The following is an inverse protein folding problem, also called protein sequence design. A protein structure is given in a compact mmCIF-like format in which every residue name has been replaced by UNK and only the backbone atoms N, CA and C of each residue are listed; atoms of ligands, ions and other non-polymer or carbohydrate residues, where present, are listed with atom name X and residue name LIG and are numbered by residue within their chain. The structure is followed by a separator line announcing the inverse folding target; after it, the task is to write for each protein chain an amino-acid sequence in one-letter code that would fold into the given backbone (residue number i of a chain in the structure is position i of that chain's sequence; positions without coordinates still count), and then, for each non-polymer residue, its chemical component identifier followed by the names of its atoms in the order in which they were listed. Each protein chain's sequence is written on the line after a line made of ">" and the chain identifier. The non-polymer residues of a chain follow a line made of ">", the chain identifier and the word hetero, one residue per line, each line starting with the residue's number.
data_IF_363717894225
#
_entry.id   IF_363717894225
#
_cell.length_a   1.000
_cell.length_b   1.000
_cell.length_c   1.000
_cell.angle_alpha   90.00
_cell.angle_beta   90.00
_cell.angle_gamma   90.00
#
_symmetry.space_group_name_H-M   'P 1'
#
loop_
_entity.id
_entity.type
_entity.pdbx_description
1 polymer ?
#
# COMPACT_ATOMS: atom_id res chain seq x y z
N UNK A 1 11.43 24.55 0.75
CA UNK A 1 11.71 24.43 2.36
C UNK A 1 12.10 23.19 2.57
N UNK A 2 13.02 23.39 3.23
CA UNK A 2 14.19 22.10 3.30
C UNK A 2 13.45 21.37 4.88
N UNK A 3 12.59 20.34 4.93
CA UNK A 3 12.54 19.26 6.07
C UNK A 3 13.31 18.31 6.07
N UNK A 4 14.13 18.56 6.66
CA UNK A 4 15.68 17.23 6.86
C UNK A 4 16.37 18.26 8.05
N UNK A 5 15.90 18.12 8.89
CA UNK A 5 17.41 18.12 10.02
C UNK A 5 15.95 18.25 11.04
N UNK A 6 15.88 17.25 12.24
CA UNK A 6 15.94 16.98 13.43
C UNK A 6 16.86 16.11 14.26
N UNK A 7 17.16 16.75 14.99
CA UNK A 7 18.22 16.01 16.17
C UNK A 7 17.77 15.29 17.14
N UNK A 8 17.72 14.14 16.69
CA UNK A 8 17.30 12.88 17.93
C UNK A 8 18.47 12.95 19.31
N UNK A 9 18.03 13.74 19.65
CA UNK A 9 18.67 13.77 21.34
C UNK A 9 18.64 12.71 21.73
N UNK A 10 19.56 11.91 22.03
CA UNK A 10 19.68 10.77 22.89
C UNK A 10 19.32 10.81 24.34
N UNK A 11 18.40 10.34 25.22
CA UNK A 11 18.63 10.39 26.59
C UNK A 11 19.39 8.81 26.98
N UNK A 12 20.33 8.58 27.55
CA UNK A 12 20.63 7.41 27.52
C UNK A 12 20.29 7.16 29.22
N UNK A 13 20.05 5.53 29.51
CA UNK A 13 19.80 4.92 31.00
C UNK A 13 21.57 5.23 31.25
N UNK A 14 21.59 6.26 32.12
CA UNK A 14 22.99 5.49 33.36
C UNK A 14 23.02 4.18 33.98
N UNK A 15 24.10 3.34 33.62
CA UNK A 15 24.95 1.92 34.22
C UNK A 15 25.96 2.46 34.30
N UNK A 16 26.17 2.39 36.18
CA UNK A 16 27.03 2.34 36.92
C UNK A 16 27.46 1.42 36.73
N UNK A 17 28.96 1.08 36.44
CA UNK A 17 29.89 0.58 36.29
C UNK A 17 31.40 1.28 35.74
N UNK A 18 32.12 1.22 36.52
CA UNK A 18 33.58 2.36 36.14
C UNK A 18 33.97 1.20 35.19
N UNK A 19 35.04 1.80 34.26
CA UNK A 19 35.98 1.82 33.42
C UNK A 19 35.67 0.96 31.91
N UNK A 20 36.30 1.60 31.22
CA UNK A 20 36.56 0.98 29.32
C UNK A 20 35.52 1.50 28.46
N UNK A 21 34.90 2.44 28.15
CA UNK A 21 34.35 3.44 27.17
C UNK A 21 34.73 2.74 25.65
N UNK A 22 34.14 1.64 25.32
CA UNK A 22 34.86 1.23 24.00
C UNK A 22 33.52 0.89 23.09
N UNK A 23 33.11 2.21 22.41
CA UNK A 23 31.85 2.05 21.76
C UNK A 23 32.03 0.97 20.63
N UNK A 24 31.46 0.17 20.58
CA UNK A 24 31.56 -1.73 19.81
C UNK A 24 30.33 -1.02 18.75
N UNK A 25 30.74 -0.19 17.66
CA UNK A 25 30.07 -0.28 16.76
C UNK A 25 29.67 -1.33 16.18
N UNK A 26 28.94 -1.79 16.11
CA UNK A 26 27.97 -3.48 15.50
C UNK A 26 28.91 -3.13 13.94
N UNK A 27 29.22 -3.79 13.38
CA UNK A 27 29.91 -3.14 12.02
C UNK A 27 29.28 -4.09 11.12
N UNK A 28 27.54 -4.57 11.13
CA UNK A 28 26.69 -5.29 10.51
C UNK A 28 25.29 -4.49 10.60
N UNK A 29 24.81 -3.78 9.66
CA UNK A 29 24.11 -2.52 9.65
C UNK A 29 22.63 -2.97 9.51
N UNK A 30 22.57 -4.79 9.07
CA UNK A 30 21.29 -5.47 8.86
C UNK A 30 20.89 -6.26 10.05
N UNK A 31 22.07 -7.02 10.94
CA UNK A 31 22.11 -7.59 12.44
C UNK A 31 21.08 -6.59 13.68
N UNK A 32 21.29 -5.58 13.10
CA UNK A 32 20.37 -4.78 14.21
C UNK A 32 19.03 -3.84 14.03
N UNK A 33 18.45 -4.73 12.91
CA UNK A 33 17.41 -3.92 12.41
C UNK A 33 15.92 -5.04 12.80
N UNK A 34 16.11 -6.20 12.84
CA UNK A 34 14.83 -6.98 13.32
C UNK A 34 15.09 -7.83 14.72
N UNK A 35 13.78 -8.15 15.13
CA UNK A 35 14.10 -8.87 16.56
C UNK A 35 14.45 -10.60 15.79
N UNK A 36 15.51 -11.12 16.21
CA UNK A 36 15.82 -12.47 16.21
C UNK A 36 14.56 -13.18 16.20
N UNK A 37 14.31 -14.67 15.17
CA UNK A 37 12.95 -14.84 15.07
C UNK A 37 13.30 -16.07 16.40
N UNK A 38 12.54 -16.50 17.40
CA UNK A 38 11.88 -17.27 18.17
C UNK A 38 10.63 -18.21 18.02
N UNK A 39 10.13 -18.26 16.61
CA UNK A 39 9.14 -18.72 16.28
C UNK A 39 9.74 -20.35 16.13
N UNK A 40 8.85 -21.38 16.27
CA UNK A 40 9.03 -22.27 15.87
C UNK A 40 8.82 -22.76 14.48
N UNK A 41 9.84 -23.61 13.67
CA UNK A 41 9.57 -24.41 12.36
C UNK A 41 8.28 -24.83 12.21
N UNK A 42 7.66 -24.64 11.09
CA UNK A 42 6.31 -25.12 10.74
C UNK A 42 6.26 -26.71 10.47
N UNK A 43 5.48 -27.36 11.57
CA UNK A 43 5.12 -28.72 11.26
C UNK A 43 3.36 -28.65 10.89
N UNK A 44 3.53 -29.66 10.00
CA UNK A 44 1.69 -29.58 9.31
C UNK A 44 1.02 -29.99 10.57
N UNK A 45 -0.65 -29.77 10.37
CA UNK A 45 -1.43 -29.87 11.29
C UNK A 45 -1.84 -30.70 11.81
N UNK A 46 -1.83 -31.71 13.11
CA UNK A 46 -2.14 -32.88 13.41
C UNK A 46 -3.09 -32.62 14.04
N UNK A 47 -4.50 -33.88 14.17
CA UNK A 47 -5.67 -33.84 14.86
C UNK A 47 -5.22 -33.78 16.20
N UNK A 48 -4.96 -32.86 16.90
CA UNK A 48 -4.94 -32.94 18.38
C UNK A 48 -5.64 -31.62 18.76
N UNK A 49 -5.98 -31.61 20.35
CA UNK A 49 -7.10 -31.04 21.42
C UNK A 49 -6.27 -29.62 21.28
N UNK A 50 -7.30 -28.88 21.05
CA UNK A 50 -7.93 -27.51 21.24
C UNK A 50 -7.46 -26.89 22.76
N UNK A 51 -7.05 -27.44 23.33
CA UNK A 51 -6.60 -26.69 24.81
C UNK A 51 -5.51 -26.03 25.54
N UNK A 52 -5.16 -24.91 25.65
CA UNK A 52 -3.67 -24.09 25.91
C UNK A 52 -3.61 -25.29 27.34
N UNK A 53 -2.51 -25.04 27.22
CA UNK A 53 -1.58 -26.14 28.16
C UNK A 53 -1.39 -24.85 29.09
N UNK A 54 -1.59 -25.18 31.08
CA UNK A 54 -1.48 -24.63 31.68
C UNK A 54 0.40 -24.49 31.77
N UNK A 55 0.29 -22.50 32.14
CA UNK A 55 1.37 -21.50 31.70
C UNK A 55 2.25 -21.26 30.26
N UNK A 56 1.18 -21.62 29.38
CA UNK A 56 2.14 -21.74 28.14
C UNK A 56 1.84 -20.02 27.59
N UNK A 57 2.88 -19.55 26.66
CA UNK A 57 3.34 -18.06 25.84
C UNK A 57 2.13 -17.74 24.77
N UNK A 58 1.64 -17.15 25.12
CA UNK A 58 0.06 -16.60 24.23
C UNK A 58 0.43 -16.96 22.58
N UNK A 59 1.73 -16.59 22.34
CA UNK A 59 2.80 -16.62 21.11
C UNK A 59 2.21 -18.30 20.30
N UNK A 60 2.91 -18.97 21.29
CA UNK A 60 3.19 -20.91 21.50
C UNK A 60 1.15 -21.07 21.19
N UNK A 61 0.67 -20.80 22.15
CA UNK A 61 -0.74 -21.17 22.27
C UNK A 61 -1.26 -20.93 20.72
N UNK A 62 -1.16 -19.50 19.94
CA UNK A 62 -1.85 -19.03 18.87
C UNK A 62 -1.23 -19.63 17.46
N UNK A 63 0.00 -20.32 17.54
CA UNK A 63 0.73 -21.22 16.38
C UNK A 63 0.41 -22.38 16.36
N UNK A 64 -0.22 -22.84 17.58
CA UNK A 64 -0.71 -24.65 17.40
C UNK A 64 -2.30 -24.33 16.96
N UNK A 65 -3.16 -23.62 17.05
CA UNK A 65 -4.38 -23.38 16.38
C UNK A 65 -4.35 -24.02 15.21
N UNK A 66 -5.46 -24.83 15.01
CA UNK A 66 -6.18 -24.83 13.43
C UNK A 66 -6.04 -24.08 12.75
N UNK A 67 -5.95 -24.04 11.42
CA UNK A 67 -6.04 -22.56 10.52
C UNK A 67 -7.02 -21.67 10.58
N UNK A 68 -8.44 -22.37 10.59
CA UNK A 68 -9.48 -21.66 11.19
C UNK A 68 -9.52 -20.74 12.31
N UNK A 69 -10.08 -21.75 13.26
CA UNK A 69 -9.24 -20.72 14.70
C UNK A 69 -8.43 -20.02 14.89
N UNK A 70 -7.61 -19.99 14.63
CA UNK A 70 -6.15 -19.02 14.41
C UNK A 70 -6.51 -17.76 13.52
N UNK A 71 -6.94 -18.54 12.14
CA UNK A 71 -7.60 -17.17 11.50
C UNK A 71 -9.10 -16.31 11.46
N UNK A 72 -9.75 -16.82 12.51
CA UNK A 72 -11.30 -16.16 13.32
C UNK A 72 -10.38 -15.43 14.20
N UNK A 73 -9.31 -15.59 15.13
CA UNK A 73 -8.84 -14.62 16.20
C UNK A 73 -8.49 -13.73 15.37
N UNK A 74 -7.66 -14.04 14.25
CA UNK A 74 -6.64 -12.99 13.58
C UNK A 74 -8.31 -11.60 13.13
N UNK A 75 -9.23 -12.34 12.69
CA UNK A 75 -9.75 -11.64 12.06
C UNK A 75 -10.93 -10.64 12.99
N UNK A 76 -11.05 -11.23 14.37
CA UNK A 76 -11.56 -10.00 15.67
C UNK A 76 -10.94 -9.35 15.73
N UNK A 77 -9.45 -9.75 16.50
CA UNK A 77 -8.15 -9.12 16.34
C UNK A 77 -8.22 -7.27 15.30
N UNK A 78 -8.36 -8.32 13.79
CA UNK A 78 -8.36 -7.09 12.92
C UNK A 78 -9.28 -6.05 12.88
N UNK A 79 -10.44 -6.35 12.92
CA UNK A 79 -11.89 -5.95 13.16
C UNK A 79 -11.58 -4.71 14.09
N UNK A 80 -11.20 -5.33 15.30
CA UNK A 80 -11.14 -4.25 16.57
C UNK A 80 -10.17 -3.57 16.48
N UNK A 81 -8.55 -3.72 15.73
CA UNK A 81 -7.60 -2.70 15.19
C UNK A 81 -8.25 -1.73 14.17
N UNK A 82 -8.80 -2.09 13.17
CA UNK A 82 -9.63 -0.91 12.28
C UNK A 82 -10.49 -0.01 12.89
N UNK A 83 -11.36 -0.59 13.83
CA UNK A 83 -12.19 0.33 14.54
C UNK A 83 -11.34 1.16 15.80
N UNK A 84 -10.39 1.23 16.13
CA UNK A 84 -9.40 1.79 16.91
C UNK A 84 -8.59 3.05 16.00
N UNK A 85 -8.13 2.68 14.70
CA UNK A 85 -8.08 3.35 13.53
C UNK A 85 -9.37 4.27 13.31
N UNK A 86 -10.25 3.92 13.01
CA UNK A 86 -10.95 4.70 12.18
C UNK A 86 -11.42 5.51 13.55
N UNK A 87 -11.41 5.18 15.11
CA UNK A 87 -11.64 6.33 16.06
C UNK A 87 -10.45 7.06 15.89
N UNK A 88 -9.01 6.91 16.18
CA UNK A 88 -7.87 7.95 16.11
C UNK A 88 -8.08 8.84 15.17
N UNK A 89 -8.28 8.48 13.56
CA UNK A 89 -7.83 9.05 12.38
C UNK A 89 -8.67 9.65 11.68
N UNK A 90 -10.08 9.14 11.64
CA UNK A 90 -11.74 9.67 10.88
C UNK A 90 -12.12 10.27 11.92
N UNK A 91 -12.73 9.81 13.53
CA UNK A 91 -13.90 10.40 14.36
C UNK A 91 -13.05 11.17 14.97
N UNK A 92 -12.18 11.26 15.88
CA UNK A 92 -11.29 12.17 16.48
C UNK A 92 -11.34 13.18 16.06
N UNK A 93 -10.71 13.36 14.49
CA UNK A 93 -10.48 14.69 13.74
C UNK A 93 -11.60 15.20 13.10
N UNK A 94 -12.83 14.48 13.10
CA UNK A 94 -13.73 14.50 12.45
C UNK A 94 -14.09 15.12 11.19
N UNK A 95 -14.01 13.67 10.59
CA UNK A 95 -13.46 13.77 9.35
C UNK A 95 -12.62 14.85 8.16
N UNK A 96 -11.73 15.60 9.44
CA UNK A 96 -10.99 16.59 8.24
C UNK A 96 -9.91 15.55 7.41
N UNK A 97 -9.66 15.97 6.39
CA UNK A 97 -8.73 15.03 5.24
C UNK A 97 -7.49 15.91 5.30
N UNK A 98 -6.52 15.85 6.08
CA UNK A 98 -4.91 16.67 5.84
C UNK A 98 -4.12 16.03 4.51
N UNK A 99 -4.06 14.56 4.61
CA UNK A 99 -3.72 14.01 3.18
C UNK A 99 -4.65 13.05 3.00
N UNK A 100 -4.82 12.65 1.44
CA UNK A 100 -5.61 12.20 1.00
C UNK A 100 -5.41 10.78 0.23
N UNK A 101 -3.91 10.57 0.09
CA UNK A 101 -3.14 9.76 -0.01
C UNK A 101 -3.54 8.58 0.22
N UNK A 102 -3.60 7.29 0.05
CA UNK A 102 -3.35 5.64 0.26
C UNK A 102 -2.36 5.40 1.31
N UNK A 103 -1.05 6.21 1.13
CA UNK A 103 0.05 5.52 1.44
C UNK A 103 -0.10 6.40 3.24
N UNK A 104 0.17 7.82 3.43
CA UNK A 104 -0.76 8.03 4.92
C UNK A 104 -1.50 9.07 5.03
N UNK A 105 -2.52 8.94 4.53
CA UNK A 105 -3.79 9.55 4.35
C UNK A 105 -5.06 8.84 4.26
N UNK A 106 -6.18 9.73 4.51
CA UNK A 106 -7.27 9.01 5.17
C UNK A 106 -7.58 8.05 3.88
N UNK A 107 -7.37 8.36 2.63
CA UNK A 107 -7.73 7.16 1.63
C UNK A 107 -7.38 5.55 2.21
N UNK A 108 -6.22 5.72 2.53
CA UNK A 108 -5.26 4.39 3.53
C UNK A 108 -6.50 3.75 4.69
N UNK A 109 -7.21 4.43 5.39
CA UNK A 109 -8.44 4.35 5.72
C UNK A 109 -9.77 4.11 5.69
N UNK A 110 -10.16 4.78 4.44
CA UNK A 110 -11.24 4.36 3.21
C UNK A 110 -10.73 2.71 2.80
N UNK A 111 -9.58 2.39 2.59
CA UNK A 111 -8.89 0.89 1.67
C UNK A 111 -9.12 0.14 2.26
N UNK A 112 -8.77 0.20 3.95
CA UNK A 112 -9.06 -0.75 5.07
C UNK A 112 -10.58 -1.03 5.21
N UNK A 113 -11.29 -0.01 5.35
CA UNK A 113 -13.00 0.17 5.16
C UNK A 113 -13.17 -1.18 4.05
N UNK A 114 -12.55 -0.89 2.97
CA UNK A 114 -13.66 -1.27 2.08
C UNK A 114 -12.80 -3.27 1.97
N UNK A 115 -11.58 -3.51 2.59
CA UNK A 115 -10.85 -4.86 2.69
C UNK A 115 -12.07 -4.96 4.11
N UNK A 116 -12.40 -4.63 4.84
CA UNK A 116 -12.93 -4.91 5.88
C UNK A 116 -14.67 -5.77 5.32
N UNK A 117 -15.24 -4.77 3.98
CA UNK A 117 -16.23 -5.20 3.62
C UNK A 117 -16.00 -6.39 2.66
N UNK A 118 -14.80 -6.28 2.27
CA UNK A 118 -14.89 -7.70 1.18
C UNK A 118 -14.87 -9.02 2.30
N UNK A 119 -14.23 -9.02 3.63
CA UNK A 119 -14.15 -10.17 4.30
C UNK A 119 -15.65 -10.35 5.24
N UNK A 120 -16.15 -9.03 5.43
CA UNK A 120 -17.34 -9.22 6.45
C UNK A 120 -18.59 -9.02 5.99
N UNK A 121 -18.88 -8.52 4.57
CA UNK A 121 -19.49 -7.67 4.01
C UNK A 121 -20.35 -7.12 4.57
N UNK A 122 -19.76 -6.12 5.68
CA UNK A 122 -20.52 -5.33 6.65
C UNK A 122 -20.73 -4.15 5.47
N UNK A 123 -22.16 -3.79 5.68
CA UNK A 123 -22.52 -2.31 4.36
C UNK A 123 -22.15 -0.57 5.42
N UNK A 124 -22.08 -0.95 6.72
CA UNK A 124 -21.41 0.44 8.08
C UNK A 124 -19.94 0.49 7.41
N UNK A 125 -19.21 -0.69 7.02
CA UNK A 125 -17.63 -0.34 6.51
C UNK A 125 -17.68 0.16 4.77
N UNK A 126 -18.57 -0.07 4.20
CA UNK A 126 -18.94 0.29 2.96
C UNK A 126 -19.11 1.65 2.68
N UNK A 127 -20.10 1.97 3.19
CA UNK A 127 -20.79 3.55 3.99
C UNK A 127 -19.77 4.58 4.37
N UNK A 128 -18.60 3.77 5.03
CA UNK A 128 -17.26 4.90 5.86
C UNK A 128 -16.92 4.65 4.78
N UNK A 129 -16.51 3.84 4.23
CA UNK A 129 -15.28 4.37 2.65
C UNK A 129 -15.87 4.86 1.87
N UNK A 130 -16.55 5.26 1.83
CA UNK A 130 -17.41 5.96 0.39
C UNK A 130 -17.42 7.39 1.42
N UNK A 131 -17.55 7.86 2.59
CA UNK A 131 -17.81 9.03 3.05
C UNK A 131 -16.41 9.69 2.87
N UNK A 132 -15.28 8.59 3.28
CA UNK A 132 -13.59 9.02 3.47
C UNK A 132 -13.26 9.45 1.75
N UNK A 133 -13.95 8.18 1.23
CA UNK A 133 -13.54 8.75 -0.46
C UNK A 133 -14.20 10.19 -0.93
N UNK A 134 -15.09 10.19 -0.18
CA UNK A 134 -15.81 11.57 -1.18
C UNK A 134 -15.43 12.71 -0.30
N UNK A 135 -14.50 12.93 0.64
CA UNK A 135 -13.92 13.68 1.27
C UNK A 135 -12.32 13.52 0.61
N UNK A 136 -12.01 12.55 0.41
CA UNK A 136 -10.47 12.63 -0.33
C UNK A 136 -10.65 12.96 -1.74
N UNK A 137 -11.45 12.62 -2.04
CA UNK A 137 -11.78 13.35 -3.72
C UNK A 137 -12.32 15.50 -3.46
N UNK A 138 -12.72 15.40 -2.64
CA UNK A 138 -12.42 17.08 -2.18
C UNK A 138 -11.27 17.65 -1.66
N UNK A 139 -10.84 16.97 -1.05
CA UNK A 139 -9.22 17.94 -0.74
C UNK A 139 -8.28 17.04 -1.84
N UNK A 140 -8.40 16.25 -2.80
CA UNK A 140 -7.39 15.98 -3.57
C UNK A 140 -7.26 17.34 -4.78
N UNK A 141 -8.87 17.51 -5.23
CA UNK A 141 -9.15 18.38 -6.43
C UNK A 141 -8.22 19.37 -7.22
N UNK A 142 -7.32 19.58 -6.21
CA UNK A 142 -6.17 20.23 -6.81
C UNK A 142 -4.80 19.99 -7.11
N UNK A 143 -4.71 18.66 -6.57
CA UNK A 143 -3.17 17.65 -6.33
C UNK A 143 -3.25 17.26 -7.48
N UNK A 144 -3.31 17.78 -8.75
CA UNK A 144 -3.16 17.32 -10.47
C UNK A 144 -1.74 16.40 -10.76
N UNK A 145 -0.45 16.79 -10.26
CA UNK A 145 0.40 16.20 -10.29
C UNK A 145 0.68 14.90 -9.92
N UNK A 146 -0.57 14.29 -8.98
CA UNK A 146 -0.38 13.13 -8.44
C UNK A 146 -0.85 12.14 -9.01
N UNK A 147 -0.81 11.17 -9.63
CA UNK A 147 -1.31 10.54 -10.84
C UNK A 147 -1.42 8.84 -10.23
N UNK A 148 -0.89 8.93 -8.65
CA UNK A 148 -0.64 6.70 -8.31
C UNK A 148 -1.97 6.47 -7.86
N UNK A 149 -2.06 4.97 -7.68
CA UNK A 149 -2.99 4.03 -6.55
C UNK A 149 -2.23 5.22 -5.19
N UNK A 150 -1.02 4.63 -5.00
CA UNK A 150 -0.87 5.46 -3.66
C UNK A 150 -0.65 6.38 -2.87
N UNK A 151 0.30 7.45 -3.68
CA UNK A 151 -0.10 8.76 -3.55
C UNK A 151 -0.89 9.96 -4.23
N UNK A 152 -1.80 9.82 -5.22
CA UNK A 152 -2.42 10.24 -5.82
C UNK A 152 -3.99 10.07 -6.24
N UNK A 153 -4.68 10.93 -7.10
CA UNK A 153 -5.69 10.78 -7.04
C UNK A 153 -6.43 9.57 -7.91
N UNK A 154 -5.41 9.45 -8.85
CA UNK A 154 -5.75 7.89 -9.17
C UNK A 154 -6.47 6.78 -8.33
N UNK A 155 -5.78 6.72 -7.38
CA UNK A 155 -6.72 6.06 -5.91
C UNK A 155 -7.31 5.96 -5.75
N UNK A 156 -8.01 7.44 -5.48
CA UNK A 156 -8.91 8.14 -4.77
C UNK A 156 -10.32 7.55 -6.02
N UNK A 157 -10.34 7.67 -7.30
CA UNK A 157 -10.86 7.44 -8.44
C UNK A 157 -10.97 5.73 -8.26
N UNK A 158 -10.20 5.32 -8.11
CA UNK A 158 -10.24 4.03 -8.44
C UNK A 158 -11.08 3.38 -7.36
N UNK A 159 -11.02 4.03 -5.84
CA UNK A 159 -11.25 3.43 -5.06
C UNK A 159 -12.82 3.70 -4.66
N UNK A 160 -13.36 4.82 -5.21
CA UNK A 160 -14.84 5.03 -5.53
C UNK A 160 -14.80 4.21 -6.30
N UNK A 161 -14.66 4.43 -8.04
CA UNK A 161 -15.46 3.60 -8.57
C UNK A 161 -15.72 1.95 -7.52
N UNK A 162 -15.02 1.43 -6.80
CA UNK A 162 -15.10 -0.32 -6.78
C UNK A 162 -16.16 -0.02 -5.21
N UNK A 163 -16.09 0.86 -4.61
CA UNK A 163 -17.11 1.15 -3.75
C UNK A 163 -18.48 1.76 -4.49
N UNK A 164 -18.57 2.54 -5.38
CA UNK A 164 -19.86 3.03 -5.62
C UNK A 164 -20.29 1.48 -6.30
N UNK A 165 -19.31 0.72 -7.20
CA UNK A 165 -19.90 -0.20 -7.83
C UNK A 165 -20.51 -1.48 -6.69
N UNK A 166 -20.19 -1.82 -5.61
CA UNK A 166 -20.14 -2.68 -4.51
C UNK A 166 -21.60 -2.32 -4.36
N UNK A 167 -21.90 -0.45 -3.95
CA UNK A 167 -22.94 -0.17 -3.46
C UNK A 167 -24.29 0.46 -4.73
N UNK A 168 -23.86 -0.60 -5.70
CA UNK A 168 -25.15 -0.37 -6.74
C UNK A 168 -25.37 1.25 -7.18
N UNK A 169 -23.95 2.28 -7.03
CA UNK A 169 -24.42 3.50 -7.26
C UNK A 169 -23.98 4.06 -8.87
N UNK A 170 -24.68 4.08 -9.98
CA UNK A 170 -23.78 4.21 -11.52
C UNK A 170 -23.96 5.38 -11.52
N UNK A 171 -24.43 6.55 -10.48
CA UNK A 171 -24.07 7.99 -10.78
C UNK A 171 -22.75 8.33 -10.17
N UNK A 172 -22.18 7.52 -9.46
CA UNK A 172 -20.88 7.79 -8.66
C UNK A 172 -20.09 6.79 -9.25
N UNK A 173 -20.21 5.81 -9.88
CA UNK A 173 -19.29 4.86 -10.67
C UNK A 173 -18.55 5.69 -12.24
N UNK A 174 -20.05 5.95 -12.75
CA UNK A 174 -19.68 7.05 -14.14
C UNK A 174 -18.90 8.17 -13.41
N UNK A 175 -19.22 8.96 -12.66
CA UNK A 175 -18.34 10.05 -11.89
C UNK A 175 -16.76 9.61 -11.87
N UNK A 176 -17.18 8.51 -11.00
CA UNK A 176 -15.37 8.41 -10.50
C UNK A 176 -14.22 7.73 -11.37
N UNK A 177 -15.16 7.22 -12.85
CA UNK A 177 -14.65 6.83 -14.42
C UNK A 177 -14.09 7.96 -15.04
N UNK A 178 -15.15 9.08 -14.98
CA UNK A 178 -14.78 10.09 -15.82
C UNK A 178 -13.49 10.54 -15.19
N UNK A 179 -13.55 10.59 -13.85
CA UNK A 179 -11.91 11.05 -13.74
C UNK A 179 -10.80 10.52 -13.91
N UNK A 180 -11.05 9.47 -13.50
CA UNK A 180 -10.10 8.49 -13.87
C UNK A 180 -9.15 8.20 -14.89
N UNK A 181 -10.50 8.50 -16.11
CA UNK A 181 -9.92 8.22 -17.77
C UNK A 181 -9.26 9.99 -17.99
N UNK A 182 -9.32 10.94 -16.87
CA UNK A 182 -8.51 12.13 -17.66
C UNK A 182 -7.14 12.40 -16.91
N UNK A 183 -6.58 11.21 -16.34
CA UNK A 183 -5.50 11.15 -15.62
C UNK A 183 -4.25 11.09 -16.47
N UNK A 184 -4.77 10.24 -17.80
CA UNK A 184 -3.15 9.62 -18.57
C UNK A 184 -3.10 11.24 -19.18
N UNK A 185 -3.60 12.08 -19.60
CA UNK A 185 -3.31 13.82 -20.54
C UNK A 185 -2.68 14.69 -19.23
N UNK A 186 -2.14 14.48 -17.63
CA UNK A 186 -1.83 14.80 -16.97
C UNK A 186 -0.44 14.36 -17.36
N UNK A 187 0.39 12.82 -17.54
CA UNK A 187 1.40 13.22 -18.75
C UNK A 187 2.53 13.81 -18.94
N UNK A 188 1.58 14.50 -19.98
CA UNK A 188 1.73 15.57 -21.27
C UNK A 188 2.17 17.21 -20.56
N UNK A 189 1.54 17.12 -19.00
CA UNK A 189 1.74 18.83 -18.45
C UNK A 189 2.26 18.83 -17.29
N UNK A 190 3.16 17.10 -16.92
CA UNK A 190 3.86 17.00 -15.42
C UNK A 190 4.72 16.53 -15.89
N UNK A 191 6.39 16.50 -15.57
CA UNK A 191 7.62 15.22 -15.50
C UNK A 191 7.16 14.67 -14.21
N UNK A 192 6.32 13.26 -14.66
CA UNK A 192 5.74 12.27 -14.11
C UNK A 192 6.65 10.99 -14.36
N UNK A 193 7.18 10.52 -13.52
CA UNK A 193 8.68 9.20 -13.26
C UNK A 193 8.05 8.43 -13.57
N UNK A 194 8.83 7.16 -13.67
CA UNK A 194 8.26 5.53 -14.30
C UNK A 194 8.04 5.07 -12.81
N UNK A 195 8.48 5.18 -11.71
CA UNK A 195 8.07 4.25 -11.00
C UNK A 195 6.33 4.08 -10.15
N UNK A 196 6.64 3.36 -8.80
CA UNK A 196 5.07 3.04 -8.35
C UNK A 196 4.73 4.36 -7.79
N UNK A 197 5.19 5.03 -6.72
CA UNK A 197 4.53 5.52 -5.82
C UNK A 197 4.29 7.32 -6.47
N UNK A 198 5.14 7.43 -6.96
CA UNK A 198 4.51 8.68 -8.13
C UNK A 198 4.49 8.29 -9.35
N UNK A 199 4.66 7.69 -10.23
CA UNK A 199 4.93 7.63 -11.59
C UNK A 199 3.45 6.69 -12.23
N UNK A 200 4.08 6.63 -13.70
CA UNK A 200 3.12 5.95 -14.59
C UNK A 200 3.21 4.12 -14.16
N UNK A 201 4.18 3.82 -13.84
CA UNK A 201 3.44 2.30 -12.96
C UNK A 201 2.37 2.34 -11.86
N UNK A 202 2.55 3.44 -11.31
CA UNK A 202 1.31 3.64 -10.42
C UNK A 202 0.48 3.60 -10.54
N UNK A 203 -0.32 4.63 -12.00
CA UNK A 203 -1.43 4.82 -12.61
C UNK A 203 -1.65 3.60 -13.38
N UNK A 204 -0.77 2.69 -13.76
CA UNK A 204 -1.03 1.36 -14.64
C UNK A 204 -1.24 0.56 -13.33
N UNK A 205 -0.95 0.50 -11.97
CA UNK A 205 -1.38 -0.85 -10.91
C UNK A 205 -2.93 0.13 -10.48
N UNK A 206 -3.24 0.85 -10.65
CA UNK A 206 -4.31 1.35 -10.11
C UNK A 206 -5.39 1.29 -11.63
N UNK A 207 -5.48 1.59 -12.79
CA UNK A 207 -5.78 1.04 -14.06
C UNK A 207 -6.30 -0.62 -13.82
N UNK A 208 -5.27 -1.34 -13.38
CA UNK A 208 -5.79 -2.70 -12.85
C UNK A 208 -6.56 -2.67 -11.78
N UNK A 209 -6.36 -2.50 -10.61
CA UNK A 209 -7.12 -1.99 -9.79
C UNK A 209 -8.73 -1.97 -9.91
N UNK A 210 -9.03 -1.04 -10.81
CA UNK A 210 -10.26 -1.02 -11.26
C UNK A 210 -10.87 -1.95 -12.19
N UNK A 211 -10.24 -2.20 -13.33
CA UNK A 211 -10.53 -3.39 -14.18
C UNK A 211 -11.12 -4.79 -12.84
N UNK A 212 -10.21 -5.15 -11.84
CA UNK A 212 -10.60 -6.18 -10.84
C UNK A 212 -12.13 -5.93 -10.60
N UNK A 213 -12.05 -4.80 -10.21
CA UNK A 213 -12.96 -4.56 -9.06
C UNK A 213 -14.50 -4.07 -9.26
N UNK A 214 -14.40 -3.02 -11.18
CA UNK A 214 -15.48 -2.71 -11.58
C UNK A 214 -15.81 -3.47 -12.81
N UNK A 215 -14.80 -4.53 -13.39
CA UNK A 215 -15.30 -5.53 -14.27
C UNK A 215 -14.16 -5.54 -15.89
N UNK A 216 -13.64 -6.35 -16.05
CA UNK A 216 -12.56 -6.53 -17.20
C UNK A 216 -12.95 -5.33 -18.46
N UNK A 217 -11.69 -4.72 -18.86
CA UNK A 217 -11.87 -3.44 -19.99
C UNK A 217 -12.53 -2.43 -19.37
N UNK A 218 -13.00 -2.40 -18.32
CA UNK A 218 -13.38 -1.13 -17.69
C UNK A 218 -12.63 0.23 -18.41
N UNK A 219 -11.21 0.09 -17.75
CA UNK A 219 -10.28 0.80 -18.54
C UNK A 219 -9.63 0.08 -19.63
N UNK A 220 -9.88 0.16 -20.94
CA UNK A 220 -9.40 -0.46 -22.16
C UNK A 220 -7.76 -0.67 -22.66
N UNK A 221 -7.24 -1.51 -22.96
CA UNK A 221 -5.83 -1.68 -23.16
C UNK A 221 -5.40 -0.57 -24.18
N UNK A 222 -6.18 0.18 -24.76
CA UNK A 222 -6.01 1.65 -25.69
C UNK A 222 -5.44 2.03 -24.88
N UNK A 223 -6.21 2.74 -23.78
CA UNK A 223 -5.04 3.55 -22.59
C UNK A 223 -4.17 3.23 -22.14
N UNK A 224 -4.21 1.94 -21.49
CA UNK A 224 -2.79 1.64 -20.66
C UNK A 224 -1.96 1.08 -21.43
N UNK A 225 -1.97 0.71 -22.82
CA UNK A 225 -1.22 0.66 -23.83
C UNK A 225 0.01 1.20 -24.21
N UNK A 226 -0.54 2.46 -23.99
CA UNK A 226 0.21 3.81 -24.83
C UNK A 226 1.12 3.80 -23.65
N UNK A 227 0.72 3.99 -22.46
CA UNK A 227 2.05 4.64 -21.10
C UNK A 227 2.80 2.94 -20.58
N UNK A 228 2.43 1.74 -21.45
CA UNK A 228 2.98 0.45 -21.18
C UNK A 228 4.64 1.10 -22.48
N UNK A 229 3.92 1.29 -23.06
CA UNK A 229 4.71 2.04 -24.50
C UNK A 229 5.75 3.18 -24.15
N UNK A 230 5.37 3.70 -23.61
CA UNK A 230 6.28 4.84 -23.30
C UNK A 230 7.66 4.75 -22.12
N UNK A 231 6.62 3.65 -20.65
CA UNK A 231 7.47 3.38 -19.56
C UNK A 231 8.51 2.39 -20.34
N UNK A 232 8.32 1.86 -21.11
CA UNK A 232 9.40 0.82 -21.87
C UNK A 232 9.80 1.56 -23.51
N UNK A 233 9.57 2.81 -23.84
CA UNK A 233 10.62 3.37 -24.67
C UNK A 233 11.73 3.91 -23.66
N UNK A 234 11.05 4.58 -22.83
CA UNK A 234 11.91 5.55 -21.28
C UNK A 234 12.66 4.62 -20.69
N UNK A 235 12.91 3.35 -20.71
CA UNK A 235 13.23 2.29 -20.13
C UNK A 235 14.53 1.75 -20.93
N UNK A 236 13.93 1.78 -22.52
CA UNK A 236 15.11 1.75 -23.26
C UNK A 236 16.17 2.34 -23.31
N UNK A 237 15.86 3.47 -23.20
CA UNK A 237 16.64 5.02 -23.47
C UNK A 237 17.96 5.12 -22.54
N UNK A 238 17.64 4.40 -21.70
CA UNK A 238 18.74 4.30 -20.44
C UNK A 238 19.23 3.32 -20.48
N UNK A 239 18.97 2.28 -21.17
CA UNK A 239 20.10 0.51 -21.18
C UNK A 239 21.26 0.79 -20.90
N UNK A 240 21.60 -0.33 -20.25
CA UNK A 240 23.55 -0.49 -19.60
C UNK A 240 23.22 -1.72 -20.57
N UNK A 241 24.75 -2.47 -20.21
CA UNK A 241 24.78 -3.84 -21.03
C UNK A 241 24.21 -5.13 -20.65
N UNK A 242 23.95 -4.94 -19.34
CA UNK A 242 23.77 -5.89 -18.12
C UNK A 242 21.73 -5.40 -18.14
N UNK A 243 21.74 -4.43 -18.12
CA UNK A 243 20.25 -4.12 -18.29
C UNK A 243 19.71 -3.88 -19.05
N UNK A 244 18.45 -4.59 -19.84
CA UNK A 244 18.13 -3.91 -20.89
C UNK A 244 16.41 -2.95 -20.68
N UNK A 245 16.61 -2.65 -19.37
CA UNK A 245 15.22 -1.71 -19.19
C UNK A 245 15.96 -0.64 -17.54
N UNK A 246 16.07 0.42 -17.48
CA UNK A 246 16.47 1.06 -16.39
C UNK A 246 15.99 2.33 -16.63
N UNK A 247 15.79 3.27 -15.14
CA UNK A 247 14.76 4.48 -14.53
C UNK A 247 15.69 4.92 -14.07
N UNK A 248 15.37 6.32 -13.62
CA UNK A 248 15.52 6.76 -12.27
C UNK A 248 14.80 7.86 -11.91
N UNK A 249 15.04 7.84 -10.36
CA UNK A 249 14.11 8.90 -9.73
C UNK A 249 14.94 9.44 -8.88
N UNK A 250 14.97 11.26 -8.46
CA UNK A 250 15.40 11.71 -7.69
C UNK A 250 17.22 11.92 -8.01
N UNK A 251 17.84 11.76 -9.17
CA UNK A 251 18.90 11.19 -9.13
C UNK A 251 19.83 10.43 -9.11
N UNK A 252 19.10 9.02 -8.90
CA UNK A 252 19.86 7.71 -8.38
C UNK A 252 19.09 6.96 -9.57
N UNK A 253 19.66 5.99 -10.22
CA UNK A 253 19.60 4.82 -11.51
C UNK A 253 18.49 3.55 -10.37
N UNK A 254 17.48 3.52 -10.47
CA UNK A 254 16.82 2.31 -9.78
C UNK A 254 16.63 1.36 -11.10
N UNK A 255 17.06 0.12 -10.29
CA UNK A 255 17.19 -1.20 -10.66
C UNK A 255 16.28 -1.83 -10.56
N UNK A 256 15.50 -2.24 -11.63
CA UNK A 256 13.82 -3.12 -11.50
C UNK A 256 14.37 -4.48 -10.24
N UNK A 257 15.40 -4.55 -10.10
CA UNK A 257 15.81 -5.86 -8.75
C UNK A 257 16.81 -5.33 -7.85
N UNK A 258 16.79 -3.80 -7.57
CA UNK A 258 17.84 -3.41 -6.50
C UNK A 258 17.12 -3.86 -5.19
N UNK A 259 17.77 -3.79 -3.96
CA UNK A 259 17.48 -4.42 -2.57
C UNK A 259 16.50 -3.33 -1.92
N UNK A 260 16.50 -1.97 -2.53
CA UNK A 260 15.44 -1.50 -2.10
C UNK A 260 14.11 -1.32 -2.74
N UNK A 261 13.80 -2.23 -3.49
CA UNK A 261 13.22 -2.79 -4.39
C UNK A 261 12.06 -3.93 -3.92
N UNK A 262 12.82 -4.74 -2.99
CA UNK A 262 12.67 -6.28 -2.25
C UNK A 262 11.40 -6.25 -1.98
N UNK A 263 10.36 -5.29 -1.81
CA UNK A 263 9.11 -4.99 -1.61
C UNK A 263 7.88 -4.76 -2.66
N UNK A 264 7.99 -3.97 -3.95
CA UNK A 264 7.57 -3.43 -4.97
C UNK A 264 7.29 -4.17 -6.19
N UNK A 265 6.92 -5.64 -6.27
CA UNK A 265 6.83 -5.97 -7.69
C UNK A 265 5.94 -5.34 -8.79
N UNK A 266 6.09 -4.28 -8.87
CA UNK A 266 4.88 -3.33 -9.56
C UNK A 266 5.47 -2.96 -11.47
N UNK A 267 6.53 -3.32 -11.58
CA UNK A 267 7.29 -3.56 -12.78
C UNK A 267 7.42 -4.37 -13.51
N UNK A 268 7.13 -5.13 -13.21
CA UNK A 268 6.72 -6.68 -13.26
C UNK A 268 5.21 -7.38 -13.49
N UNK A 269 4.63 -6.84 -12.65
CA UNK A 269 2.89 -7.34 -12.63
C UNK A 269 2.71 -6.71 -13.53
N UNK A 270 2.91 -5.68 -14.41
CA UNK A 270 2.66 -5.12 -15.80
C UNK A 270 2.71 -5.68 -16.78
N UNK A 271 3.62 -6.72 -16.80
CA UNK A 271 4.61 -7.71 -17.60
C UNK A 271 3.54 -9.13 -17.61
N UNK A 272 2.89 -9.57 -16.28
CA UNK A 272 2.41 -10.72 -16.14
C UNK A 272 1.10 -10.87 -16.64
N UNK A 273 0.24 -9.41 -16.38
CA UNK A 273 -1.18 -9.14 -16.92
C UNK A 273 -1.32 -9.49 -18.18
N UNK A 274 0.02 -9.41 -19.18
CA UNK A 274 0.08 -9.41 -20.02
C UNK A 274 0.52 -10.95 -21.06
N UNK A 275 0.42 -11.54 -20.33
CA UNK A 275 1.10 -13.33 -20.67
C UNK A 275 0.06 -14.43 -19.85
N UNK A 276 -1.22 -13.31 -19.36
CA UNK A 276 -2.15 -14.40 -18.90
C UNK A 276 -3.47 -14.29 -19.46
N UNK A 277 -3.78 -13.27 -20.45
CA UNK A 277 -4.52 -13.68 -21.34
C UNK A 277 -4.60 -13.91 -23.08
#
# INVERSE_FOLDING_TARGET
>A
MNWCRLPLIRLNKINKNKNKNTITISRNPMADRYFPNTMPHYVEEEPIESQAKDGEDRLLYLLRLPYASAANKFLEAALSLKDEIVRETWINTQGTVRDFSVYTGSLGIAYLCFKAYEVTKNKDDLSLCTQIVESCANAARGMREYVTFICGQAGVYALGAAAAKCNENQQSLEHYLSLFKKIPKRFESYDVPYELLYGRAGFLWAAAFVNKYVGTETIPTSITGRVVDDILRAGKSLTHKYCPLMYEWHGKKILGGSPWFGRDYACLNAFSIKQRS
#
